data_IF_548279609231
#
_entry.id   IF_548279609231
#
_cell.length_a   1.000
_cell.length_b   1.000
_cell.length_c   1.000
_cell.angle_alpha   90.00
_cell.angle_beta   90.00
_cell.angle_gamma   90.00
#
_symmetry.space_group_name_H-M   'P 1'
#
loop_
_entity.id
_entity.type
_entity.pdbx_description
1 polymer ?
#
# COMPACT_ATOMS: atom_id res chain seq x y z
N UNK A 1 -69.14 19.86 22.19
CA UNK A 1 -68.63 18.88 20.91
C UNK A 1 -66.65 18.88 20.63
N UNK A 2 -66.20 18.17 21.01
CA UNK A 2 -64.69 17.85 21.00
C UNK A 2 -64.23 17.18 20.48
N UNK A 3 -63.43 17.95 19.33
CA UNK A 3 -62.51 17.73 18.32
C UNK A 3 -61.73 17.19 18.57
N UNK A 4 -61.25 15.69 18.79
CA UNK A 4 -59.92 15.39 19.08
C UNK A 4 -58.85 15.56 17.91
N UNK A 5 -57.81 16.40 18.04
CA UNK A 5 -56.67 16.26 17.53
C UNK A 5 -55.36 15.22 17.31
N UNK A 6 -55.64 14.05 16.45
CA UNK A 6 -54.66 13.13 16.47
C UNK A 6 -53.40 14.25 15.64
N UNK A 7 -52.68 13.70 17.15
CA UNK A 7 -51.09 14.56 15.94
C UNK A 7 -50.06 13.07 15.89
N UNK A 8 -50.20 12.58 14.67
CA UNK A 8 -49.65 11.63 13.82
C UNK A 8 -48.00 12.07 14.07
N UNK A 9 -47.55 11.65 15.19
CA UNK A 9 -46.10 11.82 15.28
C UNK A 9 -45.10 11.07 14.43
N UNK A 10 -44.69 11.09 13.28
CA UNK A 10 -44.04 10.26 12.15
C UNK A 10 -42.71 10.03 12.71
N UNK A 11 -42.35 9.16 13.58
CA UNK A 11 -41.08 8.47 14.33
C UNK A 11 -40.44 8.07 13.08
N UNK A 12 -39.61 9.14 12.29
CA UNK A 12 -38.75 8.68 10.84
C UNK A 12 -37.70 8.08 11.68
N UNK A 13 -37.86 6.82 12.02
CA UNK A 13 -36.45 5.82 12.36
C UNK A 13 -35.42 5.85 10.63
N UNK A 14 -34.45 6.92 10.87
CA UNK A 14 -33.32 6.76 9.76
C UNK A 14 -32.57 5.43 10.36
N UNK A 15 -33.38 4.40 9.19
CA UNK A 15 -32.85 3.10 8.99
C UNK A 15 -31.61 3.26 8.07
N UNK A 16 -30.06 3.33 9.02
CA UNK A 16 -28.81 3.73 8.22
C UNK A 16 -28.96 2.13 7.43
N UNK A 17 -29.21 2.01 6.06
CA UNK A 17 -29.10 1.13 5.83
C UNK A 17 -27.80 0.63 5.59
N UNK A 18 -27.21 -0.53 6.01
CA UNK A 18 -25.68 -1.00 5.90
C UNK A 18 -25.59 -1.28 4.27
N UNK A 19 -25.35 -0.94 3.67
CA UNK A 19 -25.27 -1.12 1.94
C UNK A 19 -24.21 -2.63 1.73
N UNK A 20 -24.55 -3.51 1.35
CA UNK A 20 -24.28 -4.92 0.86
C UNK A 20 -23.12 -4.61 -0.16
N UNK A 21 -21.89 -3.52 0.62
CA UNK A 21 -21.20 -3.73 -0.77
C UNK A 21 -20.24 -4.43 -0.73
N UNK A 22 -19.74 -4.57 -2.03
CA UNK A 22 -18.33 -5.39 -2.51
C UNK A 22 -17.44 -4.81 -1.57
N UNK A 23 -16.63 -6.20 -1.25
CA UNK A 23 -15.03 -5.21 -0.49
C UNK A 23 -14.02 -6.46 -1.39
N UNK A 24 -12.89 -5.38 -1.66
CA UNK A 24 -11.91 -6.18 -2.52
C UNK A 24 -10.93 -6.10 -1.77
N UNK A 25 -10.39 -7.40 -1.08
CA UNK A 25 -9.62 -7.79 -0.30
C UNK A 25 -8.04 -8.17 -1.28
N UNK A 26 -7.07 -7.29 -0.44
CA UNK A 26 -5.93 -7.68 -1.44
C UNK A 26 -4.48 -7.83 -0.29
N UNK A 27 -4.29 -9.03 -0.05
CA UNK A 27 -3.18 -9.22 1.08
C UNK A 27 -1.59 -8.78 0.71
N UNK A 28 -1.15 -8.00 1.38
CA UNK A 28 0.03 -7.59 0.92
C UNK A 28 1.43 -7.82 1.81
N UNK A 29 1.88 -9.05 1.90
CA UNK A 29 2.79 -9.28 2.61
C UNK A 29 3.94 -10.00 2.15
N UNK A 30 4.36 -8.86 1.52
CA UNK A 30 5.92 -9.23 0.98
C UNK A 30 6.56 -7.92 0.93
N UNK A 31 8.20 -8.00 0.15
CA UNK A 31 8.56 -7.12 -0.29
C UNK A 31 7.66 -6.35 -1.77
N UNK A 32 8.20 -5.12 -1.72
CA UNK A 32 7.91 -4.08 -3.14
C UNK A 32 8.75 -3.68 -3.61
N UNK A 33 8.28 -4.86 -5.18
CA UNK A 33 8.45 -5.02 -6.04
C UNK A 33 8.47 -5.31 -7.05
N UNK A 34 8.84 -4.92 -8.50
CA UNK A 34 7.81 -5.29 -9.77
C UNK A 34 6.54 -6.04 -10.01
N UNK A 35 7.39 -7.35 -9.54
CA UNK A 35 6.32 -8.14 -9.54
C UNK A 35 5.02 -8.20 -8.65
N UNK A 36 5.32 -7.70 -7.57
CA UNK A 36 4.13 -7.11 -6.91
C UNK A 36 3.17 -5.96 -7.11
N UNK A 37 4.05 -4.64 -7.68
CA UNK A 37 3.30 -3.78 -8.15
C UNK A 37 2.37 -3.81 -9.03
N UNK A 38 3.06 -5.26 -10.13
CA UNK A 38 1.96 -5.76 -11.49
C UNK A 38 1.00 -6.40 -10.70
N UNK A 39 1.03 -7.11 -9.94
CA UNK A 39 0.01 -7.94 -9.22
C UNK A 39 -1.16 -7.06 -8.43
N UNK A 40 -0.84 -6.05 -7.99
CA UNK A 40 -1.28 -5.20 -7.23
C UNK A 40 -2.90 -4.43 -8.32
N UNK A 41 -1.74 -3.93 -9.01
CA UNK A 41 -2.34 -3.37 -10.72
C UNK A 41 -3.44 -4.30 -11.25
N UNK A 42 -3.21 -5.31 -10.95
CA UNK A 42 -4.12 -6.49 -11.83
C UNK A 42 -5.31 -6.82 -10.60
N UNK A 43 -4.93 -6.86 -9.69
CA UNK A 43 -5.86 -6.89 -8.59
C UNK A 43 -6.92 -5.64 -8.35
N UNK A 44 -6.28 -4.43 -8.75
CA UNK A 44 -7.13 -3.27 -8.19
C UNK A 44 -8.19 -2.76 -9.55
N UNK A 45 -7.45 -3.32 -10.73
CA UNK A 45 -8.41 -3.55 -12.46
C UNK A 45 -9.44 -4.19 -11.71
N UNK A 46 -9.33 -5.44 -11.38
CA UNK A 46 -10.19 -7.13 -11.24
C UNK A 46 -11.19 -5.95 -9.97
N UNK A 47 -11.13 -5.15 -9.13
CA UNK A 47 -11.59 -4.97 -8.10
C UNK A 47 -12.59 -3.70 -8.71
N UNK A 48 -12.42 -2.83 -10.09
CA UNK A 48 -12.81 -1.92 -10.39
C UNK A 48 -13.86 -2.72 -11.33
N UNK A 49 -13.61 -4.17 -12.22
CA UNK A 49 -14.73 -4.72 -13.18
C UNK A 49 -15.26 -5.35 -12.26
N UNK A 50 -15.38 -5.94 -11.18
CA UNK A 50 -16.23 -6.81 -10.07
C UNK A 50 -17.32 -5.03 -9.71
N UNK A 51 -17.01 -4.15 -9.43
CA UNK A 51 -17.61 -2.44 -9.11
C UNK A 51 -17.36 -2.57 -7.27
N UNK A 52 -16.43 -3.00 -6.92
CA UNK A 52 -16.11 -3.20 -5.64
C UNK A 52 -16.58 -2.01 -4.81
N UNK A 53 -16.97 -1.78 -3.59
CA UNK A 53 -16.95 -0.35 -3.11
C UNK A 53 -15.85 0.10 -1.96
N UNK A 54 -14.87 -1.15 -1.76
CA UNK A 54 -14.08 -0.77 -1.39
C UNK A 54 -12.94 -1.51 -1.92
N UNK A 55 -11.64 -1.02 -1.59
CA UNK A 55 -10.30 -2.00 -1.88
C UNK A 55 -9.48 -1.64 -0.69
N UNK A 56 -9.41 -3.09 -0.32
CA UNK A 56 -8.99 -2.81 1.35
C UNK A 56 -7.23 -3.42 1.34
N UNK A 57 -6.58 -3.26 1.55
CA UNK A 57 -5.06 -3.61 1.59
C UNK A 57 -4.68 -3.94 2.79
N UNK A 58 -4.82 -5.06 3.34
CA UNK A 58 -3.95 -5.49 4.14
C UNK A 58 -2.52 -5.77 4.25
N UNK A 59 -1.82 -4.99 4.92
CA UNK A 59 -0.18 -4.49 4.65
C UNK A 59 0.67 -5.11 5.66
N UNK A 60 1.57 -5.51 5.46
CA UNK A 60 2.66 -6.03 6.41
C UNK A 60 4.19 -5.59 5.21
N UNK A 61 4.98 -4.71 5.09
CA UNK A 61 5.65 -5.13 4.37
C UNK A 61 6.98 -4.03 4.87
N UNK A 62 8.43 -4.08 4.86
CA UNK A 62 9.49 -3.80 5.19
C UNK A 62 9.54 -2.62 4.16
N UNK A 63 9.39 -2.66 3.06
CA UNK A 63 9.33 -1.38 2.22
C UNK A 63 9.85 -2.48 0.61
N UNK A 64 10.93 -1.95 -0.21
CA UNK A 64 11.32 -2.53 -1.50
C UNK A 64 12.19 -1.46 -2.60
N UNK A 65 11.48 -1.69 -3.75
CA UNK A 65 12.28 -1.01 -4.53
C UNK A 65 11.24 0.37 -5.40
N UNK A 66 11.40 1.14 -4.74
CA UNK A 66 11.17 2.83 -4.87
C UNK A 66 10.06 3.03 -6.11
N UNK A 67 11.01 2.24 -7.45
CA UNK A 67 10.12 2.38 -8.79
C UNK A 67 8.90 1.65 -8.45
N UNK A 68 8.87 0.71 -8.23
CA UNK A 68 7.71 -0.84 -7.96
C UNK A 68 6.72 0.40 -6.80
N UNK A 69 7.04 1.32 -5.43
CA UNK A 69 6.22 1.65 -4.96
C UNK A 69 5.60 2.75 -5.71
N UNK A 70 6.42 3.69 -5.89
CA UNK A 70 5.82 4.68 -6.73
C UNK A 70 4.82 4.06 -8.10
N UNK A 71 5.19 3.42 -8.50
CA UNK A 71 3.79 2.67 -9.57
C UNK A 71 2.69 2.49 -8.73
N UNK A 72 2.68 1.50 -7.91
CA UNK A 72 1.58 1.20 -6.94
C UNK A 72 0.67 2.46 -6.20
N UNK A 73 1.74 3.46 -5.95
CA UNK A 73 0.93 5.03 -5.22
C UNK A 73 0.12 5.37 -6.23
N UNK A 74 1.04 5.47 -7.67
CA UNK A 74 -0.06 6.36 -8.68
C UNK A 74 -1.30 5.49 -9.08
N UNK A 75 -1.34 4.14 -9.05
CA UNK A 75 -2.33 3.47 -9.08
C UNK A 75 -3.47 3.54 -7.88
N UNK A 76 -3.06 3.30 -6.95
CA UNK A 76 -3.86 3.90 -5.77
C UNK A 76 -4.48 5.64 -5.87
N UNK A 77 -3.94 6.33 -6.36
CA UNK A 77 -4.21 7.82 -6.89
C UNK A 77 -4.96 8.11 -7.36
N UNK A 78 -5.33 7.13 -9.21
CA UNK A 78 -5.85 6.94 -10.30
C UNK A 78 -6.74 6.56 -9.84
N UNK A 79 -6.69 5.19 -8.78
CA UNK A 79 -8.54 4.81 -8.52
C UNK A 79 -9.40 5.46 -8.41
N UNK A 80 -10.58 4.69 -9.23
CA UNK A 80 -12.03 5.24 -9.00
C UNK A 80 -13.01 5.04 -7.75
N UNK A 81 -12.64 3.86 -7.25
CA UNK A 81 -12.90 3.33 -5.96
C UNK A 81 -12.13 3.48 -4.56
N UNK A 82 -12.63 3.67 -3.59
CA UNK A 82 -11.64 3.99 -2.93
C UNK A 82 -11.14 2.83 -2.23
N UNK A 83 -9.25 3.27 -1.97
CA UNK A 83 -8.73 2.48 -1.39
C UNK A 83 -8.46 2.57 0.13
N UNK A 84 -8.41 1.70 0.67
CA UNK A 84 -7.93 1.58 2.20
C UNK A 84 -6.78 0.71 2.65
N UNK A 85 -6.15 1.02 3.62
CA UNK A 85 -5.03 0.41 4.55
C UNK A 85 -4.95 -0.07 5.76
N UNK A 86 -5.09 -1.19 6.33
CA UNK A 86 -4.55 -2.10 7.60
C UNK A 86 -3.58 -2.71 7.17
N UNK A 87 -2.65 -1.51 8.47
CA UNK A 87 -1.44 -1.66 8.80
C UNK A 87 -1.46 -2.91 9.25
N UNK A 88 -0.65 -3.77 9.64
CA UNK A 88 -0.63 -5.01 10.50
C UNK A 88 0.49 -5.89 10.21
N UNK A 89 1.86 -6.16 11.00
CA UNK A 89 2.04 -4.76 11.94
C UNK A 89 3.05 -3.67 10.98
N UNK A 90 3.55 -3.63 9.94
CA UNK A 90 4.55 -2.86 9.48
C UNK A 90 4.01 -2.01 8.40
N UNK A 91 4.39 -0.91 7.67
CA UNK A 91 4.48 -0.06 6.94
C UNK A 91 5.86 0.75 6.58
N UNK A 92 6.81 0.31 7.01
CA UNK A 92 8.20 0.60 6.38
C UNK A 92 8.47 0.67 5.04
N UNK A 93 9.05 2.04 4.78
CA UNK A 93 9.50 2.34 3.89
C UNK A 93 8.70 2.69 2.68
N UNK A 94 8.40 2.25 1.36
CA UNK A 94 7.71 2.00 0.70
C UNK A 94 6.31 1.63 0.74
N UNK A 95 6.24 0.57 2.14
CA UNK A 95 5.32 0.30 2.99
C UNK A 95 4.22 2.02 3.41
N UNK A 96 5.29 3.24 3.70
CA UNK A 96 4.85 4.27 3.98
C UNK A 96 4.27 5.05 3.00
N UNK A 97 5.04 4.78 1.83
CA UNK A 97 4.52 6.29 0.75
C UNK A 97 3.31 5.34 0.44
N UNK A 98 2.92 3.74 -0.16
CA UNK A 98 1.60 2.99 -0.28
C UNK A 98 0.70 3.63 0.84
N UNK A 99 0.96 3.55 2.04
CA UNK A 99 -0.25 3.68 3.46
C UNK A 99 -0.20 5.30 2.74
N UNK A 100 0.41 6.36 2.48
CA UNK A 100 0.11 7.72 2.36
C UNK A 100 -0.65 7.63 1.03
N UNK A 101 -0.95 6.86 0.26
CA UNK A 101 -1.61 7.31 -1.10
C UNK A 101 -2.94 6.93 -1.03
N UNK A 102 -3.27 5.88 0.04
CA UNK A 102 -4.66 5.25 0.28
C UNK A 102 -5.37 6.58 0.95
N UNK A 103 -6.71 6.11 0.84
CA UNK A 103 -7.90 7.47 1.35
C UNK A 103 -8.22 7.67 2.52
N UNK A 104 -7.54 6.15 3.63
CA UNK A 104 -7.60 5.77 4.67
C UNK A 104 -6.88 4.81 5.20
N UNK A 105 -6.34 5.13 6.51
CA UNK A 105 -5.26 4.38 6.84
C UNK A 105 -5.83 3.94 8.15
N UNK A 106 -5.81 2.50 8.66
CA UNK A 106 -6.19 2.10 9.82
C UNK A 106 -5.01 1.23 10.44
N UNK A 107 -5.18 1.64 11.68
CA UNK A 107 -3.68 0.88 12.04
C UNK A 107 -4.11 -0.27 13.04
N UNK A 108 -3.76 -1.46 13.17
CA UNK A 108 -3.23 -2.18 14.12
C UNK A 108 -2.47 -2.14 15.83
N UNK A 109 -3.42 -2.04 16.80
CA UNK A 109 -2.29 -1.66 17.51
C UNK A 109 -1.00 -2.34 17.83
N UNK A 110 0.51 -1.62 18.47
CA UNK A 110 1.67 -2.34 18.49
C UNK A 110 1.84 -1.92 16.58
N UNK A 111 1.45 -1.30 15.75
CA UNK A 111 1.83 -1.66 14.29
C UNK A 111 2.82 0.06 14.47
N UNK A 112 3.30 0.03 13.39
CA UNK A 112 4.19 1.26 12.65
C UNK A 112 4.26 1.91 11.08
N UNK A 113 4.22 2.97 10.87
CA UNK A 113 4.58 3.24 9.56
C UNK A 113 5.21 4.64 9.47
N UNK A 114 6.08 4.51 8.71
CA UNK A 114 7.61 5.40 8.30
C UNK A 114 8.51 4.22 7.78
N UNK A 115 9.83 5.44 8.47
CA UNK A 115 11.38 4.75 8.13
C UNK A 115 11.28 5.36 6.38
N UNK A 116 11.27 5.92 5.69
CA UNK A 116 11.22 5.94 3.91
C UNK A 116 12.12 6.81 3.44
N UNK A 117 13.45 6.53 4.26
CA UNK A 117 15.04 6.75 3.97
C UNK A 117 15.17 5.95 2.80
N UNK A 118 15.41 6.48 1.78
CA UNK A 118 15.90 5.79 0.65
C UNK A 118 17.47 5.01 0.65
N UNK A 119 17.79 3.95 0.58
CA UNK A 119 18.69 2.84 0.89
C UNK A 119 19.77 2.23 -0.64
N UNK A 120 20.72 1.84 -0.47
CA UNK A 120 21.32 1.55 -1.48
C UNK A 120 21.22 -0.28 -1.17
N UNK A 121 21.22 -1.24 -1.82
CA UNK A 121 21.34 -2.97 -1.85
C UNK A 121 22.39 -3.11 -0.81
N UNK A 122 23.33 -2.16 -0.08
CA UNK A 122 24.13 -2.70 1.29
C UNK A 122 23.54 -1.96 2.44
N UNK A 123 22.65 -1.03 2.67
CA UNK A 123 21.98 -0.75 3.60
C UNK A 123 22.39 0.85 3.68
N UNK A 124 23.05 1.40 2.96
CA UNK A 124 23.69 2.65 3.54
C UNK A 124 22.44 3.95 2.58
N UNK A 125 22.97 5.18 3.17
CA UNK A 125 21.85 5.90 2.61
C UNK A 125 21.98 6.72 0.47
N UNK A 126 21.48 6.39 -0.22
CA UNK A 126 21.34 6.48 -1.19
C UNK A 126 21.34 7.97 -1.36
N UNK A 127 22.29 8.78 -2.75
CA UNK A 127 22.54 9.95 -3.21
C UNK A 127 21.52 10.82 -2.89
N UNK A 128 21.83 11.76 -2.50
CA UNK A 128 20.89 12.75 -2.46
C UNK A 128 19.41 13.31 -3.32
N UNK A 129 19.88 12.94 -4.66
CA UNK A 129 19.07 13.15 -6.23
C UNK A 129 17.68 11.94 -5.62
N UNK A 130 17.94 10.50 -4.93
CA UNK A 130 17.04 9.83 -4.69
C UNK A 130 16.15 10.45 -3.18
N UNK A 131 17.00 10.57 -2.61
CA UNK A 131 16.57 11.06 -1.15
C UNK A 131 15.22 12.26 -1.44
N UNK A 132 15.89 13.41 -2.45
CA UNK A 132 15.21 14.39 -3.24
C UNK A 132 14.01 14.23 -3.97
N UNK A 133 13.94 12.93 -4.57
CA UNK A 133 12.73 12.87 -5.06
C UNK A 133 11.99 11.61 -4.40
N UNK A 134 12.13 11.23 -2.95
CA UNK A 134 11.08 10.50 -2.31
C UNK A 134 10.57 11.35 -1.68
N UNK A 135 11.31 12.52 -0.98
CA UNK A 135 10.95 13.61 -0.48
C UNK A 135 9.62 14.60 -0.93
N UNK A 136 9.91 14.39 -2.63
CA UNK A 136 9.16 14.93 -3.14
C UNK A 136 7.11 14.57 -3.42
N UNK A 137 8.11 13.13 -3.49
CA UNK A 137 6.35 12.29 -4.15
C UNK A 137 5.93 12.07 -2.32
N UNK A 138 6.68 12.08 -1.64
CA UNK A 138 6.13 11.90 -0.25
C UNK A 138 5.40 13.16 0.07
N UNK A 139 5.52 14.02 0.32
CA UNK A 139 5.21 15.72 0.26
C UNK A 139 3.47 15.61 -0.34
N UNK A 140 3.72 15.50 -2.05
CA UNK A 140 2.66 15.79 -2.86
C UNK A 140 1.61 14.50 -2.14
N UNK A 141 2.14 13.33 -2.06
CA UNK A 141 1.08 12.32 -2.21
C UNK A 141 0.30 12.17 -0.60
N UNK A 142 0.43 12.88 0.09
CA UNK A 142 0.46 13.57 1.68
C UNK A 142 -0.72 14.96 1.30
N UNK A 143 -0.19 15.85 0.54
CA UNK A 143 -1.41 17.15 0.19
C UNK A 143 -2.09 16.52 -0.40
N UNK A 144 -2.14 15.26 -1.57
CA UNK A 144 -3.52 14.96 -1.96
C UNK A 144 -4.23 14.14 -1.32
N UNK A 145 -3.67 13.98 -0.10
CA UNK A 145 -4.61 13.16 0.76
C UNK A 145 -5.20 13.70 2.17
N UNK A 146 -4.56 15.13 2.01
CA UNK A 146 -5.13 16.11 3.43
C UNK A 146 -4.23 15.91 4.99
N UNK A 147 -3.05 15.38 4.09
CA UNK A 147 -1.99 14.64 5.32
C UNK A 147 -1.21 15.77 4.99
N UNK A 148 -0.73 16.03 6.40
CA UNK A 148 0.59 17.05 7.06
C UNK A 148 1.97 16.66 5.97
N UNK A 149 2.37 17.26 4.85
CA UNK A 149 3.50 16.74 4.40
C UNK A 149 5.04 16.91 5.10
N UNK A 150 5.06 17.67 5.49
CA UNK A 150 5.80 17.78 6.50
C UNK A 150 6.15 16.63 7.38
N UNK A 151 5.53 15.80 8.04
CA UNK A 151 5.10 14.79 8.82
C UNK A 151 5.66 13.63 7.64
N UNK A 152 5.36 13.37 5.89
CA UNK A 152 5.65 12.81 5.25
C UNK A 152 7.02 13.08 5.34
N UNK A 153 7.72 14.15 4.66
CA UNK A 153 8.87 14.55 4.60
C UNK A 153 10.24 14.09 6.05
N UNK A 154 9.55 14.23 7.16
CA UNK A 154 10.37 14.00 8.08
C UNK A 154 10.47 12.09 8.19
N UNK A 155 9.21 11.69 7.44
CA UNK A 155 9.86 10.36 7.25
C UNK A 155 10.96 9.54 6.48
N UNK A 156 11.50 10.70 5.09
CA UNK A 156 12.35 10.25 4.64
C UNK A 156 13.97 10.97 5.13
N UNK A 157 14.13 12.37 5.77
CA UNK A 157 15.05 13.15 6.17
C UNK A 157 14.92 13.33 7.05
N UNK A 158 15.76 12.94 8.12
CA UNK A 158 16.22 13.07 9.64
C UNK A 158 16.39 14.62 10.23
N UNK A 159 16.89 15.37 8.82
CA UNK A 159 17.32 16.94 9.20
C UNK A 159 15.74 17.28 9.02
N UNK A 160 14.54 17.06 9.23
CA UNK A 160 13.24 17.89 9.14
C UNK A 160 12.53 17.88 10.31
N UNK A 161 12.72 18.75 11.02
CA UNK A 161 12.41 18.63 12.37
C UNK A 161 10.74 19.34 12.69
N UNK A 162 9.83 18.44 13.36
CA UNK A 162 8.70 18.35 13.68
C UNK A 162 8.01 18.86 14.83
N UNK A 163 8.59 20.25 16.07
CA UNK A 163 8.09 20.33 17.34
C UNK A 163 7.24 19.46 18.06
N UNK A 164 7.59 18.67 19.01
CA UNK A 164 6.64 17.86 19.75
C UNK A 164 6.47 16.53 18.83
N UNK A 165 6.89 16.18 17.93
CA UNK A 165 6.57 14.85 16.93
C UNK A 165 7.94 14.54 17.01
N UNK A 166 9.25 14.68 16.40
CA UNK A 166 10.38 14.27 15.99
C UNK A 166 11.55 14.93 16.47
N UNK A 167 13.00 14.07 16.42
CA UNK A 167 14.05 14.96 16.96
C UNK A 167 14.91 15.49 15.82
N UNK A 168 15.82 15.88 15.87
CA UNK A 168 16.95 16.60 14.35
C UNK A 168 17.81 15.09 14.32
N UNK A 169 18.35 14.73 13.25
CA UNK A 169 19.16 13.50 13.40
C UNK A 169 18.15 12.37 13.32
N UNK A 170 17.04 12.02 13.21
CA UNK A 170 16.28 10.32 13.58
C UNK A 170 15.22 10.82 12.70
N UNK A 171 15.01 9.71 11.38
CA UNK A 171 14.04 10.03 10.73
C UNK A 171 13.03 9.40 11.44
N UNK A 172 11.47 9.45 11.34
CA UNK A 172 10.40 10.03 11.59
C UNK A 172 10.16 8.09 11.47
N UNK A 173 9.27 7.35 12.43
CA UNK A 173 8.37 6.29 12.67
C UNK A 173 7.75 6.95 13.26
N UNK A 174 6.14 6.81 13.02
CA UNK A 174 5.15 6.42 13.93
C UNK A 174 4.65 5.06 14.81
N UNK A 175 4.51 4.81 15.65
CA UNK A 175 3.49 4.01 16.12
C UNK A 175 2.07 4.24 16.08
N UNK A 176 1.45 3.22 16.13
CA UNK A 176 0.05 3.53 15.71
C UNK A 176 -0.59 4.47 16.39
N UNK A 177 -0.79 4.96 17.90
CA UNK A 177 -1.21 5.80 18.50
C UNK A 177 -0.57 7.62 18.09
N UNK A 178 0.78 7.27 17.78
CA UNK A 178 1.33 8.43 17.45
C UNK A 178 0.63 9.22 16.08
N UNK A 179 0.38 8.04 14.76
CA UNK A 179 0.23 8.47 13.62
C UNK A 179 -1.61 8.46 13.70
N UNK A 180 -2.10 8.28 14.69
CA UNK A 180 -3.59 8.96 15.20
C UNK A 180 -3.74 9.86 15.71
N UNK A 181 -2.56 10.18 16.74
CA UNK A 181 -2.53 11.78 17.27
C UNK A 181 -2.29 12.62 16.15
N UNK A 182 -1.46 12.35 15.10
CA UNK A 182 -0.67 13.29 14.26
C UNK A 182 -1.81 13.35 12.96
N UNK A 183 -2.86 12.47 13.01
CA UNK A 183 -3.65 12.38 12.28
C UNK A 183 -3.20 11.73 10.60
N UNK A 184 -2.50 11.22 11.01
CA UNK A 184 -2.01 10.32 9.81
C UNK A 184 -2.53 8.60 9.64
N UNK A 185 -3.28 8.17 10.81
CA UNK A 185 -3.73 7.10 10.79
C UNK A 185 -5.18 7.60 11.08
N UNK A 186 -6.44 7.50 10.61
CA UNK A 186 -7.78 7.25 10.25
C UNK A 186 -8.67 6.52 11.94
N UNK A 187 -8.07 5.39 12.16
CA UNK A 187 -8.39 4.37 13.64
C UNK A 187 -7.37 3.31 14.09
N UNK A 188 -7.44 3.17 15.56
CA UNK A 188 -6.88 1.75 15.86
C UNK A 188 -8.14 0.72 15.97
N UNK A 189 -7.64 -0.16 15.27
CA UNK A 189 -8.42 -1.17 15.07
C UNK A 189 -7.86 -2.54 14.78
N UNK A 190 -8.26 -3.52 15.49
CA UNK A 190 -7.78 -5.05 15.68
C UNK A 190 -8.18 -6.00 14.84
N UNK A 191 -9.02 -6.10 14.00
CA UNK A 191 -9.03 -6.24 12.99
C UNK A 191 -10.03 -6.08 11.46
N UNK A 192 -9.73 -6.58 10.60
CA UNK A 192 -10.50 -6.02 9.34
C UNK A 192 -12.23 -5.57 9.48
N UNK A 193 -13.12 -6.15 10.50
CA UNK A 193 -13.97 -6.70 10.13
C UNK A 193 -14.17 -4.99 11.10
N UNK A 194 -13.70 -4.34 11.95
CA UNK A 194 -13.96 -3.21 12.69
C UNK A 194 -13.88 -2.11 11.81
N UNK A 195 -12.65 -2.26 10.43
CA UNK A 195 -12.64 -1.05 10.05
C UNK A 195 -14.39 -1.27 8.76
N UNK A 196 -14.59 -2.64 8.51
CA UNK A 196 -16.21 -2.32 7.46
C UNK A 196 -17.32 -2.70 8.40
N UNK A 197 -16.83 -1.72 9.99
CA UNK A 197 -17.83 -1.34 10.35
C UNK A 197 -17.96 0.17 10.62
N UNK A 198 -16.37 1.23 10.33
CA UNK A 198 -16.61 2.08 10.83
C UNK A 198 -16.45 2.67 8.59
N UNK A 199 -16.35 1.70 7.77
CA UNK A 199 -16.64 2.11 6.32
C UNK A 199 -18.29 2.18 6.16
N UNK A 200 -19.23 1.28 6.91
CA UNK A 200 -20.45 1.28 6.88
C UNK A 200 -20.76 0.03 6.00
N UNK A 201 -19.84 -0.85 5.64
CA UNK A 201 -20.06 -1.60 4.69
C UNK A 201 -19.93 -3.17 5.91
N UNK A 202 -21.45 -4.19 4.79
CA UNK A 202 -21.19 -5.62 5.56
C UNK A 202 -20.16 -6.42 5.02
N UNK A 203 -20.17 -7.49 5.59
CA UNK A 203 -19.05 -8.34 5.57
C UNK A 203 -18.98 -9.75 4.61
N UNK A 204 -20.52 -9.82 4.33
CA UNK A 204 -21.27 -10.65 3.55
C UNK A 204 -20.47 -10.99 2.11
N UNK A 205 -19.59 -9.60 1.18
CA UNK A 205 -19.19 -9.90 0.25
C UNK A 205 -17.58 -9.46 0.18
N UNK A 206 -17.04 -10.06 0.95
CA UNK A 206 -15.60 -10.21 0.70
C UNK A 206 -15.12 -10.88 -0.26
N UNK A 207 -14.70 -10.05 -1.40
CA UNK A 207 -13.70 -11.02 -2.39
C UNK A 207 -12.24 -10.66 -2.08
N UNK A 208 -11.26 -11.74 -2.01
CA UNK A 208 -9.85 -11.86 -1.82
C UNK A 208 -9.24 -11.79 -3.17
N UNK A 209 -8.43 -11.19 -3.66
CA UNK A 209 -7.64 -11.36 -5.00
C UNK A 209 -6.74 -12.41 -4.72
N UNK A 210 -6.88 -13.75 -5.64
CA UNK A 210 -6.02 -14.94 -5.41
C UNK A 210 -4.99 -14.51 -7.03
N UNK A 211 -4.24 -14.20 -6.83
CA UNK A 211 -2.92 -14.62 -7.73
C UNK A 211 -3.12 -15.81 -8.52
N UNK A 212 -3.60 -15.77 -9.87
CA UNK A 212 -3.04 -17.31 -10.85
C UNK A 212 -1.83 -17.91 -10.70
N UNK A 213 -1.90 -18.83 -11.21
CA UNK A 213 -0.51 -19.83 -11.17
C UNK A 213 0.10 -19.36 -12.15
N UNK A 214 -0.26 -18.37 -12.95
CA UNK A 214 0.27 -17.51 -13.95
C UNK A 214 1.25 -16.60 -13.49
N UNK A 215 0.52 -15.72 -12.72
CA UNK A 215 0.70 -14.47 -11.96
C UNK A 215 2.21 -14.86 -11.20
N UNK A 216 2.16 -16.19 -10.29
CA UNK A 216 3.47 -16.76 -9.52
C UNK A 216 4.55 -16.92 -10.31
N UNK A 217 4.31 -17.75 -11.99
CA UNK A 217 5.46 -18.06 -12.31
C UNK A 217 5.96 -16.33 -13.05
N UNK A 218 5.22 -15.51 -13.46
CA UNK A 218 6.23 -13.97 -14.33
C UNK A 218 6.26 -13.49 -12.60
N UNK A 219 6.05 -13.42 -11.87
CA UNK A 219 6.35 -12.36 -10.67
C UNK A 219 7.93 -13.50 -10.42
N UNK A 220 7.86 -14.47 -10.13
CA UNK A 220 9.31 -15.61 -10.15
C UNK A 220 9.76 -15.22 -11.36
N UNK A 221 10.18 -14.89 -12.29
CA UNK A 221 10.58 -14.68 -13.27
C UNK A 221 11.22 -13.53 -13.47
N UNK A 222 10.58 -12.58 -13.41
CA UNK A 222 10.96 -11.11 -13.20
C UNK A 222 11.73 -10.86 -12.14
N UNK A 223 11.37 -11.53 -10.86
CA UNK A 223 12.68 -11.55 -9.35
C UNK A 223 14.24 -11.41 -9.85
N UNK A 224 15.02 -10.18 -9.23
CA UNK A 224 15.95 -9.31 -9.90
C UNK A 224 17.08 -10.59 -9.69
N UNK A 225 16.92 -11.29 -8.28
CA UNK A 225 18.10 -12.63 -8.51
C UNK A 225 17.84 -13.39 -9.71
N UNK A 226 16.41 -14.27 -9.73
CA UNK A 226 16.47 -15.40 -10.71
C UNK A 226 16.68 -14.37 -12.37
N UNK A 227 16.48 -13.45 -12.61
CA UNK A 227 16.55 -12.46 -13.92
C UNK A 227 17.99 -12.75 -14.18
N UNK A 228 19.03 -12.41 -13.40
CA UNK A 228 20.82 -11.91 -13.18
C UNK A 228 21.03 -13.66 -13.68
N UNK A 229 20.54 -14.92 -12.82
CA UNK A 229 20.85 -16.20 -12.95
C UNK A 229 20.70 -17.08 -14.17
N UNK A 230 19.70 -16.29 -14.62
CA UNK A 230 19.08 -16.83 -16.14
C UNK A 230 19.86 -16.14 -17.14
N UNK A 231 19.95 -14.54 -16.98
CA UNK A 231 20.90 -14.16 -18.14
C UNK A 231 22.79 -15.01 -17.57
N UNK A 232 22.89 -15.33 -16.79
CA UNK A 232 24.14 -15.45 -16.74
C UNK A 232 24.29 -16.85 -17.66
N UNK A 233 23.13 -18.04 -17.28
CA UNK A 233 22.72 -19.19 -17.90
C UNK A 233 23.64 -18.93 -19.37
N UNK A 234 22.53 -18.14 -19.82
CA UNK A 234 22.01 -17.78 -21.34
C UNK A 234 23.89 -17.17 -22.08
N UNK A 235 24.04 -16.24 -21.06
CA UNK A 235 25.72 -16.25 -21.90
C UNK A 235 26.84 -17.22 -21.90
N UNK A 236 26.37 -17.99 -20.46
CA UNK A 236 27.45 -19.31 -20.56
C UNK A 236 27.27 -20.31 -21.72
N UNK A 237 25.40 -20.18 -21.71
CA UNK A 237 25.01 -21.04 -23.42
C UNK A 237 25.64 -20.46 -24.70
N UNK A 238 25.94 -19.18 -24.60
CA UNK A 238 25.83 -19.03 -26.21
C UNK A 238 27.64 -18.75 -26.01
N UNK A 239 28.63 -18.68 -24.77
CA UNK A 239 29.81 -19.12 -25.15
C UNK A 239 30.10 -20.14 -25.20
N UNK A 240 29.30 -21.23 -24.72
CA UNK A 240 29.49 -22.98 -25.20
C UNK A 240 29.79 -23.25 -26.57
N UNK A 241 28.58 -22.50 -26.98
CA UNK A 241 27.55 -22.55 -28.49
C UNK A 241 29.23 -22.07 -29.24
N UNK A 242 29.84 -21.07 -29.48
CA UNK A 242 30.61 -20.68 -29.72
C UNK A 242 31.84 -21.17 -29.64
N UNK A 243 32.38 -22.27 -28.85
CA UNK A 243 33.24 -22.89 -28.54
C UNK A 243 33.12 -24.58 -29.51
N UNK A 244 31.90 -24.83 -29.01
CA UNK A 244 31.97 -26.06 -29.67
C UNK A 244 30.26 -25.88 -30.22
N UNK A 245 30.30 -25.22 -31.95
CA UNK A 245 29.15 -25.20 -32.61
C UNK A 245 28.50 -26.53 -32.49
N UNK A 246 26.83 -26.15 -32.50
CA UNK A 246 26.28 -27.73 -32.53
C UNK A 246 25.84 -28.52 -31.46
N UNK A 247 26.47 -28.35 -30.06
CA UNK A 247 26.29 -28.52 -29.23
C UNK A 247 25.28 -28.49 -28.47
N UNK A 248 24.47 -27.23 -28.30
CA UNK A 248 23.40 -26.49 -27.39
C UNK A 248 22.22 -26.53 -28.56
N UNK A 249 22.35 -25.73 -29.77
CA UNK A 249 21.34 -25.78 -30.58
C UNK A 249 21.44 -26.70 -32.05
N UNK A 250 21.09 -27.50 -31.93
CA UNK A 250 21.70 -28.40 -33.24
C UNK A 250 20.70 -28.01 -34.36
N UNK A 251 21.54 -27.53 -35.58
CA UNK A 251 21.27 -27.10 -36.81
C UNK A 251 20.12 -27.55 -37.78
#
# INVERSE_FOLDING_TARGET
MRKLFFALVFLFFAVTSVSAGIVYRFNFQSEVDRGMARIFSKALREAHEQKADLFLIHLNTYGGMLDAADSIRIAILNSKIPVVVFVDPNAASAGALISIACNRIYMRSGSSIGAATVVTEQGEAAPDKYQSYMRGIMRATAEKRNRDPRIAEAMVDPRVVIPGVNDSGRVLTFTAEEALANKYCNAIVETEMDILKLENLNSDKIIEFQPSWVDKIISFLIHPALSSLLILIMLAGLYFEFQAPGTIFPI
#
